data_IF_376196413855
#
_entry.id   IF_376196413855
#
_cell.length_a   1.000
_cell.length_b   1.000
_cell.length_c   1.000
_cell.angle_alpha   90.00
_cell.angle_beta   90.00
_cell.angle_gamma   90.00
#
_symmetry.space_group_name_H-M   'P 1'
#
loop_
_entity.id
_entity.type
_entity.pdbx_description
1 polymer ?
#
# COMPACT_ATOMS: atom_id res chain seq x y z
N UNK A 1 -18.05 -17.05 -12.13
CA UNK A 1 -15.97 -16.84 -12.68
C UNK A 1 -15.58 -17.12 -11.58
N UNK A 2 -14.43 -18.05 -11.90
CA UNK A 2 -13.49 -18.66 -11.06
C UNK A 2 -12.20 -17.08 -10.52
N UNK A 3 -12.25 -17.11 -9.61
CA UNK A 3 -11.02 -16.04 -9.51
C UNK A 3 -9.61 -17.04 -9.68
N UNK A 4 -8.97 -15.87 -9.97
CA UNK A 4 -7.21 -16.50 -10.74
C UNK A 4 -6.24 -16.15 -9.10
N UNK A 5 -6.52 -17.22 -8.30
CA UNK A 5 -5.75 -16.97 -7.23
C UNK A 5 -4.05 -16.71 -7.14
N UNK A 6 -3.92 -16.84 -8.57
CA UNK A 6 -2.48 -16.82 -8.53
C UNK A 6 -1.71 -15.35 -9.15
N UNK A 7 -3.07 -14.90 -10.13
CA UNK A 7 -3.53 -13.50 -9.93
C UNK A 7 -3.32 -12.52 -8.31
N UNK A 8 -4.03 -12.94 -7.43
CA UNK A 8 -3.67 -12.33 -6.36
C UNK A 8 -2.67 -12.93 -5.53
N UNK A 9 -2.02 -13.78 -5.21
CA UNK A 9 -0.36 -14.02 -5.58
C UNK A 9 0.29 -12.58 -5.86
N UNK A 10 0.88 -13.00 -7.29
CA UNK A 10 1.09 -11.59 -7.94
C UNK A 10 0.97 -10.70 -7.04
N UNK A 11 -0.50 -9.96 -7.00
CA UNK A 11 -0.58 -8.86 -6.37
C UNK A 11 0.11 -8.32 -5.33
N UNK A 12 0.17 -9.27 -4.29
CA UNK A 12 0.96 -9.33 -3.08
C UNK A 12 1.68 -9.22 -3.07
N UNK A 13 2.68 -10.22 -4.08
CA UNK A 13 4.21 -10.02 -4.33
C UNK A 13 4.61 -8.39 -5.14
N UNK A 14 4.11 -7.86 -5.90
CA UNK A 14 3.96 -6.89 -6.21
C UNK A 14 4.03 -5.70 -5.42
N UNK A 15 2.95 -6.01 -4.75
CA UNK A 15 2.98 -4.49 -3.42
C UNK A 15 3.88 -5.10 -2.05
N UNK A 16 4.76 -5.87 -2.38
CA UNK A 16 5.78 -5.91 -1.19
C UNK A 16 7.14 -5.03 -2.54
N UNK A 17 7.08 -5.55 -3.25
CA UNK A 17 8.02 -5.06 -4.08
C UNK A 17 7.90 -3.24 -3.94
N UNK A 18 6.75 -2.46 -4.59
CA UNK A 18 6.49 -1.72 -4.29
C UNK A 18 6.64 -0.52 -3.15
N UNK A 19 6.22 -1.55 -1.99
CA UNK A 19 6.52 -0.79 -0.62
C UNK A 19 7.99 -0.68 -0.55
N UNK A 20 9.00 -1.93 -0.98
CA UNK A 20 10.23 -1.81 -0.22
C UNK A 20 11.02 -0.21 -1.22
N UNK A 21 10.53 -0.67 -2.56
CA UNK A 21 10.97 0.35 -3.40
C UNK A 21 10.53 2.50 -2.89
N UNK A 22 9.05 2.09 -2.63
CA UNK A 22 8.34 3.65 -2.34
C UNK A 22 9.15 3.78 -0.85
N UNK A 23 8.58 3.26 0.82
CA UNK A 23 9.27 3.63 1.87
C UNK A 23 10.95 3.31 1.91
N UNK A 24 11.75 3.03 0.90
CA UNK A 24 13.16 2.50 0.84
C UNK A 24 13.63 3.97 -0.32
N UNK A 25 14.29 3.39 -0.77
CA UNK A 25 14.96 4.63 -2.22
C UNK A 25 14.22 5.55 -2.41
N UNK A 26 13.03 5.69 -2.55
CA UNK A 26 12.12 7.05 -3.06
C UNK A 26 11.95 7.74 -2.13
N UNK A 27 11.45 7.33 -1.16
CA UNK A 27 11.21 8.23 -0.22
C UNK A 27 11.52 8.07 1.39
N UNK A 28 11.90 6.80 1.49
CA UNK A 28 12.21 6.36 2.45
C UNK A 28 13.28 7.49 3.93
N UNK A 29 14.31 7.94 3.40
CA UNK A 29 14.74 9.76 3.76
C UNK A 29 13.17 10.33 4.67
N UNK A 30 12.48 10.82 3.88
CA UNK A 30 11.44 11.79 4.13
C UNK A 30 10.24 11.06 4.56
N UNK A 31 10.16 9.47 5.04
CA UNK A 31 9.39 8.68 5.66
C UNK A 31 9.77 8.73 6.98
N UNK A 32 11.40 8.51 7.18
CA UNK A 32 11.79 8.65 8.34
C UNK A 32 11.52 9.79 8.78
N UNK A 33 11.70 10.93 8.66
CA UNK A 33 11.90 12.31 8.88
C UNK A 33 10.14 12.58 9.75
N UNK A 34 9.27 12.18 8.71
CA UNK A 34 7.99 11.84 9.10
C UNK A 34 7.25 10.88 10.32
N UNK A 35 7.91 9.51 10.80
CA UNK A 35 7.42 9.02 11.22
C UNK A 35 8.45 9.18 12.73
N UNK A 36 9.42 10.31 12.54
CA UNK A 36 10.61 10.62 13.77
C UNK A 36 11.42 9.83 14.03
N UNK A 37 10.90 8.25 13.26
CA UNK A 37 12.19 7.40 13.28
C UNK A 37 13.99 7.93 13.52
N UNK A 38 14.74 7.29 14.94
CA UNK A 38 15.68 7.63 14.69
C UNK A 38 16.74 6.44 14.14
N UNK A 39 17.64 7.05 13.02
CA UNK A 39 18.39 6.15 12.33
C UNK A 39 19.37 5.68 13.49
N UNK A 40 19.28 3.97 12.63
CA UNK A 40 19.89 2.92 13.49
C UNK A 40 21.93 3.19 12.99
N UNK A 41 21.97 3.45 14.00
CA UNK A 41 23.55 3.19 14.40
C UNK A 41 24.95 2.58 13.82
N UNK A 42 24.20 1.17 14.74
CA UNK A 42 24.87 -0.25 14.59
C UNK A 42 24.47 -1.36 13.49
N UNK A 43 25.16 -2.13 13.26
CA UNK A 43 24.77 -3.17 12.36
C UNK A 43 23.77 -4.54 13.50
N UNK A 44 24.04 -4.21 14.96
CA UNK A 44 23.21 -4.98 15.56
C UNK A 44 21.59 -4.30 15.64
N UNK A 45 21.79 -2.93 15.63
CA UNK A 45 20.26 -1.81 15.79
C UNK A 45 19.80 -2.33 14.79
N UNK A 46 20.41 -2.57 13.13
CA UNK A 46 19.67 -2.68 12.15
C UNK A 46 18.66 -4.16 11.88
N UNK A 47 19.72 -4.93 12.18
CA UNK A 47 19.03 -6.60 12.55
C UNK A 47 17.93 -6.58 13.54
N UNK A 48 17.99 -5.92 14.60
CA UNK A 48 17.38 -5.79 15.50
C UNK A 48 15.73 -4.99 14.96
N UNK A 49 15.73 -3.73 14.24
CA UNK A 49 14.64 -3.02 13.89
C UNK A 49 14.22 -4.24 12.72
N UNK A 50 14.80 -4.67 11.66
CA UNK A 50 14.18 -5.02 10.85
C UNK A 50 13.60 -6.72 11.33
N UNK A 51 14.21 -7.23 12.41
CA UNK A 51 13.19 -8.27 13.21
C UNK A 51 11.93 -8.05 13.67
N UNK A 52 12.43 -7.19 14.49
CA UNK A 52 10.86 -6.30 14.84
C UNK A 52 9.59 -5.79 13.53
N UNK A 53 10.30 -5.58 12.92
CA UNK A 53 9.47 -5.36 11.83
C UNK A 53 8.84 -6.49 11.27
N UNK A 54 9.52 -7.66 11.22
CA UNK A 54 9.30 -8.77 9.76
C UNK A 54 7.59 -9.17 10.62
N UNK A 55 7.40 -9.43 11.69
CA UNK A 55 5.46 -9.72 11.90
C UNK A 55 4.62 -8.55 11.40
N UNK A 56 4.94 -7.51 11.53
CA UNK A 56 4.14 -6.01 10.78
C UNK A 56 4.28 -6.46 9.11
N UNK A 57 5.66 -6.68 8.47
CA UNK A 57 4.95 -6.99 7.11
C UNK A 57 4.33 -8.38 6.90
N UNK A 58 4.61 -9.48 7.31
CA UNK A 58 3.93 -10.69 7.06
C UNK A 58 2.22 -10.18 7.17
N UNK A 59 2.10 -9.28 8.40
CA UNK A 59 0.52 -8.91 8.39
C UNK A 59 -0.37 -8.20 7.34
N UNK A 60 0.78 -7.01 7.07
CA UNK A 60 0.64 -6.19 6.24
C UNK A 60 0.29 -7.14 4.37
N UNK A 61 1.00 -7.76 4.42
CA UNK A 61 1.30 -8.62 3.04
C UNK A 61 0.11 -9.62 3.34
N UNK A 62 -0.82 -10.38 4.27
CA UNK A 62 -1.90 -11.06 4.22
C UNK A 62 -2.99 -9.87 4.18
N UNK A 63 -3.22 -8.92 4.91
CA UNK A 63 -3.99 -7.71 4.74
C UNK A 63 -4.10 -6.94 3.30
N UNK A 64 -2.68 -7.12 2.27
CA UNK A 64 -2.83 -6.65 1.26
C UNK A 64 -3.37 -7.97 0.35
N UNK A 65 -3.11 -9.17 0.80
CA UNK A 65 -3.83 -10.60 -0.28
C UNK A 65 -5.56 -10.59 -0.08
N UNK A 66 -6.08 -10.13 1.11
CA UNK A 66 -7.42 -9.83 1.55
C UNK A 66 -7.95 -8.61 0.46
N UNK A 67 -7.27 -7.70 0.92
CA UNK A 67 -7.37 -6.27 -0.16
C UNK A 67 -7.92 -7.24 -1.56
N UNK A 68 -6.65 -7.54 -2.14
CA UNK A 68 -6.67 -7.64 -3.54
C UNK A 68 -7.51 -8.68 -4.11
N UNK A 69 -8.33 -9.70 -3.25
CA UNK A 69 -9.24 -10.73 -3.69
C UNK A 69 -10.81 -9.97 -3.30
N UNK A 70 -10.76 -9.57 -2.31
CA UNK A 70 -12.13 -8.27 -2.20
C UNK A 70 -12.56 -7.57 -3.04
N UNK A 71 -11.27 -7.18 -4.04
CA UNK A 71 -11.08 -6.05 -5.17
C UNK A 71 -11.53 -7.00 -6.57
N UNK A 72 -11.07 -8.02 -6.35
CA UNK A 72 -11.15 -9.02 -7.72
C UNK A 72 -12.58 -9.66 -7.61
N UNK A 73 -13.18 -9.24 -6.29
CA UNK A 73 -14.62 -9.96 -6.64
C UNK A 73 -15.56 -8.51 -6.71
N UNK A 74 -15.49 -7.38 -6.15
CA UNK A 74 -15.85 -6.41 -6.62
C UNK A 74 -15.61 -5.84 -8.41
N UNK A 75 -14.54 -6.10 -8.99
CA UNK A 75 -14.10 -6.33 -10.12
C UNK A 75 -15.16 -7.03 -11.58
N UNK A 76 -15.45 -8.37 -10.86
CA UNK A 76 -16.20 -9.45 -11.08
C UNK A 76 -17.41 -9.39 -11.66
N UNK A 77 -17.96 -8.58 -10.22
CA UNK A 77 -19.41 -8.07 -9.87
C UNK A 77 -20.06 -6.72 -10.81
N UNK A 78 -19.35 -5.68 -11.04
CA UNK A 78 -19.47 -4.95 -11.96
C UNK A 78 -18.71 -4.89 -13.09
N UNK A 79 -19.40 -4.99 -14.05
CA UNK A 79 -19.23 -5.60 -15.40
C UNK A 79 -19.19 -4.42 -16.48
N UNK A 80 -19.98 -3.32 -16.15
CA UNK A 80 -19.87 -2.01 -16.85
C UNK A 80 -18.22 -1.52 -17.08
N UNK A 81 -17.84 -1.45 -15.88
CA UNK A 81 -16.26 -1.02 -15.63
C UNK A 81 -15.48 -1.73 -15.63
N UNK A 82 -14.16 -1.01 -16.45
CA UNK A 82 -12.80 -1.89 -15.90
C UNK A 82 -12.57 -2.19 -14.84
N UNK A 83 -11.41 -3.30 -14.89
CA UNK A 83 -10.56 -3.76 -13.83
C UNK A 83 -9.92 -2.74 -13.14
N UNK A 84 -9.39 -1.77 -13.81
CA UNK A 84 -9.10 -0.40 -13.75
C UNK A 84 -9.51 0.66 -13.31
N UNK A 85 -10.62 0.81 -13.67
CA UNK A 85 -11.88 1.77 -13.27
C UNK A 85 -12.26 1.79 -12.03
N UNK A 86 -12.63 0.47 -11.85
CA UNK A 86 -13.29 -0.25 -10.44
C UNK A 86 -12.18 0.15 -9.09
N UNK A 87 -10.56 0.04 -9.68
CA UNK A 87 -9.66 -0.19 -8.38
C UNK A 87 -9.61 1.40 -8.29
N UNK A 88 -9.58 2.25 -9.53
CA UNK A 88 -9.91 4.02 -9.16
C UNK A 88 -10.58 3.75 -8.25
N UNK A 89 -11.74 3.45 -8.64
CA UNK A 89 -12.71 4.22 -7.86
C UNK A 89 -13.12 3.71 -6.25
N UNK A 90 -12.53 2.24 -5.96
CA UNK A 90 -12.52 1.69 -4.57
C UNK A 90 -11.55 2.55 -3.11
N UNK A 91 -10.19 3.05 -4.40
CA UNK A 91 -9.16 3.80 -4.02
C UNK A 91 -9.71 5.08 -3.35
N UNK A 92 -10.10 5.80 -4.71
CA UNK A 92 -10.82 7.52 -4.17
C UNK A 92 -11.95 6.94 -3.27
N UNK A 93 -12.80 6.72 -3.27
CA UNK A 93 -13.61 6.36 -2.47
C UNK A 93 -13.39 6.01 -1.06
N UNK A 94 -12.73 5.25 -0.71
CA UNK A 94 -12.43 4.49 0.65
C UNK A 94 -10.98 4.66 0.65
N UNK A 95 -9.65 4.17 0.37
CA UNK A 95 -8.83 4.07 0.89
C UNK A 95 -8.30 5.66 0.34
N UNK A 96 -8.49 6.61 -0.01
CA UNK A 96 -7.83 7.91 -0.19
C UNK A 96 -8.33 8.72 0.99
N UNK A 97 -9.83 8.82 1.33
CA UNK A 97 -10.30 8.78 2.62
C UNK A 97 -9.84 8.68 3.90
N UNK A 98 -9.87 7.13 4.00
CA UNK A 98 -9.15 6.20 5.03
C UNK A 98 -7.94 7.06 5.50
N UNK A 99 -7.27 7.29 4.23
CA UNK A 99 -5.45 7.44 4.62
C UNK A 99 -5.99 8.85 5.12
N UNK A 100 -6.66 9.76 4.30
CA UNK A 100 -6.46 11.44 4.62
C UNK A 100 -7.13 11.45 6.42
N UNK A 101 -7.81 10.96 6.50
CA UNK A 101 -8.52 10.48 8.42
C UNK A 101 -7.35 9.94 9.09
N UNK A 102 -6.44 9.46 8.75
CA UNK A 102 -4.99 9.03 9.07
C UNK A 102 -4.33 9.74 9.62
N UNK A 103 -3.94 10.91 8.13
CA UNK A 103 -2.67 11.13 8.63
C UNK A 103 -2.79 13.10 8.67
N UNK A 104 -4.16 13.26 8.72
CA UNK A 104 -4.20 15.06 8.94
C UNK A 104 -4.57 15.21 10.04
N UNK A 105 -4.93 14.15 11.05
CA UNK A 105 -5.23 14.64 12.70
C UNK A 105 -4.13 14.66 13.42
N UNK A 106 -3.08 15.05 13.14
CA UNK A 106 -1.82 14.86 14.11
C UNK A 106 -1.33 16.61 14.25
N UNK A 107 -0.89 16.47 15.58
CA UNK A 107 -0.22 17.66 16.17
C UNK A 107 1.31 17.65 15.85
N UNK A 108 1.43 17.60 14.08
CA UNK A 108 2.76 17.61 13.63
C UNK A 108 2.58 18.64 12.72
N UNK A 109 4.04 19.57 12.43
CA UNK A 109 3.73 20.69 11.61
C UNK A 109 2.95 20.30 10.04
N UNK A 110 2.49 21.64 9.30
CA UNK A 110 1.72 21.27 8.40
C UNK A 110 2.53 20.85 7.25
N UNK A 111 3.68 21.01 7.00
CA UNK A 111 4.52 20.53 5.69
C UNK A 111 4.84 18.90 6.49
N UNK A 112 5.01 18.65 7.31
CA UNK A 112 5.33 17.08 7.72
C UNK A 112 4.01 16.18 7.28
N UNK A 113 2.46 16.87 7.71
CA UNK A 113 1.16 16.64 7.77
C UNK A 113 0.73 15.98 6.01
N UNK A 114 0.85 17.58 5.34
CA UNK A 114 1.06 17.18 3.49
C UNK A 114 2.18 16.03 3.10
N UNK A 115 3.10 15.91 3.72
CA UNK A 115 4.20 14.77 3.54
C UNK A 115 3.30 13.75 3.70
N UNK A 116 3.60 13.51 4.78
CA UNK A 116 2.61 11.89 5.03
C UNK A 116 1.21 11.69 4.48
N UNK A 117 0.51 12.59 4.14
CA UNK A 117 -0.43 12.60 3.16
C UNK A 117 0.09 12.02 1.76
N UNK A 118 0.36 12.82 1.25
CA UNK A 118 0.97 12.68 -0.28
C UNK A 118 1.67 11.31 -0.19
N UNK A 119 2.36 10.77 0.16
CA UNK A 119 3.71 9.63 0.47
C UNK A 119 2.36 8.73 0.71
N UNK A 120 1.56 8.97 1.71
CA UNK A 120 0.75 7.41 1.92
C UNK A 120 -0.38 7.25 0.64
N UNK A 121 -0.88 8.87 0.44
CA UNK A 121 -2.12 8.51 -0.50
C UNK A 121 -1.50 8.33 -2.34
N UNK A 122 -0.14 8.62 -2.10
CA UNK A 122 0.41 8.29 -3.83
C UNK A 122 0.87 6.78 -3.71
N UNK A 123 1.39 5.97 -2.33
CA UNK A 123 1.39 4.55 -2.49
C UNK A 123 0.19 4.18 -2.94
N UNK A 124 -0.95 4.43 -1.97
CA UNK A 124 -1.90 3.57 -2.46
C UNK A 124 -2.88 3.83 -3.68
N UNK A 125 -2.82 4.73 -4.66
CA UNK A 125 -2.69 5.12 -5.63
C UNK A 125 -2.17 4.17 -6.54
N UNK A 126 -0.88 3.93 -6.72
CA UNK A 126 0.21 3.19 -7.54
C UNK A 126 0.16 2.07 -7.28
N UNK A 127 -0.21 1.38 -5.69
CA UNK A 127 -0.88 -0.20 -5.29
C UNK A 127 -2.09 -0.33 -5.85
N UNK A 128 -2.83 0.70 -6.06
CA UNK A 128 -4.48 0.38 -6.60
C UNK A 128 -4.32 -0.13 -7.78
N UNK A 129 -3.86 1.14 -8.74
CA UNK A 129 -3.67 0.92 -10.29
C UNK A 129 -2.82 -0.44 -10.65
N UNK A 130 -2.06 -1.06 -9.91
CA UNK A 130 -1.11 -1.79 -9.94
C UNK A 130 -2.10 -3.52 -9.60
N UNK A 131 -2.80 -2.95 -8.94
CA UNK A 131 -3.74 -4.57 -8.74
C UNK A 131 -5.02 -4.34 -9.82
N UNK A 132 -5.49 -3.56 -10.26
CA UNK A 132 -6.60 -3.28 -11.37
C UNK A 132 -6.24 -3.49 -12.53
N UNK A 133 -4.78 -3.78 -12.97
CA UNK A 133 -3.52 -4.03 -14.38
C UNK A 133 -3.63 -5.53 -14.27
N UNK A 134 -3.28 -6.07 -12.98
CA UNK A 134 -2.70 -7.52 -12.75
C UNK A 134 -4.21 -8.27 -13.19
N UNK A 135 -5.11 -7.48 -11.90
CA UNK A 135 -6.41 -8.85 -11.43
C UNK A 135 -7.51 -8.50 -13.45
N UNK A 136 -7.05 -6.93 -14.06
CA UNK A 136 -7.96 -6.92 -15.13
C UNK A 136 -7.39 -8.04 -16.24
N UNK A 137 -5.88 -7.82 -16.28
CA UNK A 137 -5.39 -8.85 -17.14
C UNK A 137 -5.06 -10.73 -16.90
N UNK A 138 -5.67 -10.90 -15.59
CA UNK A 138 -5.89 -12.00 -15.71
C UNK A 138 -7.30 -12.67 -15.24
N UNK A 139 -8.38 -11.89 -15.64
CA UNK A 139 -9.73 -12.46 -15.53
C UNK A 139 -9.89 -13.48 -16.53
#
# INVERSE_FOLDING_TARGET
MQINYYAVLVCGLAAMVLGSIWYGPLFGKKWMEIIKATPAKTPEEKKKMMSQSMPLYVIQFVLVLFQAWVLAYYIAGWKDASGFTNSLWIWAAFVMPTVAACSMWTNDSRRIVWARFLIQAGYNLVLFVMFGLILGMWK
#
